data_IF_730272421646
#
_entry.id   IF_730272421646
#
_cell.length_a   1.000
_cell.length_b   1.000
_cell.length_c   1.000
_cell.angle_alpha   90.00
_cell.angle_beta   90.00
_cell.angle_gamma   90.00
#
_symmetry.space_group_name_H-M   'P 1'
#
loop_
_entity.id
_entity.type
_entity.pdbx_description
1 polymer ?
#
# COMPACT_ATOMS: atom_id res chain seq x y z
N UNK A 1 15.43 -18.14 26.91
CA UNK A 1 13.69 -17.73 28.47
C UNK A 1 12.88 -18.66 27.92
N UNK A 2 12.29 -18.96 29.14
CA UNK A 2 10.92 -19.86 29.14
C UNK A 2 10.17 -18.44 28.58
N UNK A 3 9.18 -18.83 27.12
CA UNK A 3 8.29 -18.28 27.00
C UNK A 3 7.46 -17.61 28.28
N UNK A 4 7.26 -16.29 28.65
CA UNK A 4 6.47 -16.46 30.13
C UNK A 4 4.88 -16.54 29.47
N UNK A 5 4.12 -17.47 29.65
CA UNK A 5 2.55 -17.34 29.66
C UNK A 5 1.75 -16.36 30.63
N UNK A 6 1.45 -15.78 29.05
CA UNK A 6 0.50 -14.66 29.52
C UNK A 6 -1.34 -14.52 28.64
N UNK A 7 -1.90 -14.40 29.97
CA UNK A 7 -3.51 -14.11 29.28
C UNK A 7 -3.41 -12.77 29.16
N UNK A 8 -4.28 -11.99 27.98
CA UNK A 8 -4.62 -11.18 27.90
C UNK A 8 -6.19 -10.95 27.94
N UNK A 9 -6.74 -10.13 28.36
CA UNK A 9 -8.48 -10.54 28.25
C UNK A 9 -8.86 -9.07 27.52
N UNK A 10 -9.67 -9.32 27.06
CA UNK A 10 -10.91 -8.19 26.40
C UNK A 10 -12.13 -8.73 26.46
N UNK A 11 -12.68 -7.12 27.36
CA UNK A 11 -13.70 -7.37 27.66
C UNK A 11 -14.80 -7.06 27.00
N UNK A 12 -16.05 -7.59 26.38
CA UNK A 12 -16.99 -7.56 25.77
C UNK A 12 -18.25 -6.73 26.14
N UNK A 13 -18.54 -5.81 25.79
CA UNK A 13 -20.04 -4.73 26.40
C UNK A 13 -20.89 -4.54 24.70
N UNK A 14 -21.87 -4.17 25.61
CA UNK A 14 -23.05 -3.82 24.75
C UNK A 14 -22.70 -2.57 23.86
N UNK A 15 -23.29 -2.67 22.66
CA UNK A 15 -22.34 -1.21 21.48
C UNK A 15 -21.27 -1.04 21.49
N UNK A 16 -20.11 -1.77 21.83
CA UNK A 16 -18.89 -1.22 21.87
C UNK A 16 -18.17 -1.33 20.18
N UNK A 17 -18.08 0.10 20.51
CA UNK A 17 -16.73 0.27 18.90
C UNK A 17 -15.65 0.15 18.73
N UNK A 18 -14.92 -0.81 18.63
CA UNK A 18 -14.18 -1.18 19.19
C UNK A 18 -13.14 -1.51 17.39
N UNK A 19 -14.19 -0.86 16.51
CA UNK A 19 -13.20 -0.77 15.17
C UNK A 19 -12.02 0.44 14.98
N UNK A 20 -11.99 1.31 15.89
CA UNK A 20 -11.21 2.19 16.45
C UNK A 20 -9.93 2.26 17.40
N UNK A 21 -10.38 0.48 18.08
CA UNK A 21 -9.58 0.09 19.36
C UNK A 21 -8.45 -0.94 18.38
N UNK A 22 -7.10 -0.48 18.61
CA UNK A 22 -5.83 -1.30 18.33
C UNK A 22 -5.49 -2.55 19.81
N UNK A 23 -6.19 -3.49 19.11
CA UNK A 23 -5.45 -4.78 19.98
C UNK A 23 -4.43 -5.34 19.71
N UNK A 24 -3.47 -5.17 20.62
CA UNK A 24 -2.00 -5.66 20.01
C UNK A 24 -2.07 -7.00 21.30
N UNK A 25 -1.31 -8.09 19.93
CA UNK A 25 -0.69 -9.40 20.93
C UNK A 25 0.51 -9.81 20.63
N UNK A 26 1.09 -10.42 21.71
CA UNK A 26 1.96 -11.57 21.18
C UNK A 26 1.87 -12.99 20.65
N UNK A 27 2.93 -13.39 20.31
CA UNK A 27 2.76 -15.16 19.89
C UNK A 27 2.89 -15.82 21.12
N UNK A 28 2.36 -16.81 21.56
CA UNK A 28 2.68 -17.48 22.53
C UNK A 28 1.61 -17.04 23.86
N UNK A 29 1.25 -15.85 23.36
CA UNK A 29 0.05 -15.50 24.59
C UNK A 29 -1.14 -16.28 24.24
N UNK A 30 -2.26 -15.96 25.49
CA UNK A 30 -3.71 -16.52 24.85
C UNK A 30 -4.18 -14.81 24.92
N UNK A 31 -5.41 -14.99 24.26
CA UNK A 31 -6.45 -13.97 23.92
C UNK A 31 -7.80 -14.54 24.56
N UNK A 32 -8.15 -13.99 25.54
CA UNK A 32 -9.63 -14.37 26.23
C UNK A 32 -10.21 -13.19 25.53
N UNK A 33 -11.19 -13.74 25.35
CA UNK A 33 -13.02 -12.92 25.24
C UNK A 33 -13.63 -13.22 26.02
N UNK A 34 -13.97 -11.93 27.41
CA UNK A 34 -14.66 -12.37 28.46
C UNK A 34 -15.90 -11.39 28.80
N UNK A 35 -17.16 -11.91 28.87
CA UNK A 35 -18.19 -10.89 29.15
C UNK A 35 -18.30 -9.37 29.80
N UNK A 36 -18.47 -9.09 29.71
CA UNK A 36 -18.92 -7.26 30.59
C UNK A 36 -20.12 -7.78 31.04
N UNK A 37 -20.58 -7.01 32.63
CA UNK A 37 -21.98 -6.87 32.93
C UNK A 37 -22.95 -6.50 32.01
N UNK A 38 -22.77 -5.87 30.77
CA UNK A 38 -23.82 -5.28 30.21
C UNK A 38 -24.35 -6.66 29.50
N UNK A 39 -23.82 -7.77 28.80
CA UNK A 39 -23.61 -8.83 28.35
C UNK A 39 -24.20 -10.44 28.75
N UNK A 40 -23.84 -10.15 30.17
CA UNK A 40 -24.08 -11.34 31.10
C UNK A 40 -25.13 -12.19 30.91
N UNK A 41 -26.57 -11.30 30.66
CA UNK A 41 -27.88 -11.72 30.15
C UNK A 41 -28.55 -12.28 29.19
N UNK A 42 -27.78 -11.85 28.18
CA UNK A 42 -27.51 -12.28 26.68
C UNK A 42 -26.63 -13.59 26.28
N UNK A 43 -27.04 -14.53 24.88
CA UNK A 43 -26.50 -15.33 24.62
C UNK A 43 -25.63 -14.54 23.58
N UNK A 44 -23.98 -14.62 24.21
CA UNK A 44 -23.33 -13.82 22.87
C UNK A 44 -22.66 -15.13 21.92
N UNK A 45 -22.18 -14.67 20.96
CA UNK A 45 -21.33 -15.68 20.03
C UNK A 45 -20.25 -14.79 19.47
N UNK A 46 -19.20 -15.20 19.70
CA UNK A 46 -17.63 -14.45 19.25
C UNK A 46 -17.52 -15.53 17.88
N UNK A 47 -17.15 -14.48 16.88
CA UNK A 47 -16.32 -14.86 15.51
C UNK A 47 -14.94 -14.55 15.29
N UNK A 48 -13.94 -14.69 14.62
CA UNK A 48 -12.99 -14.64 14.23
C UNK A 48 -12.56 -14.71 13.41
N UNK A 49 -11.92 -14.28 12.37
CA UNK A 49 -11.11 -14.94 11.06
C UNK A 49 -9.74 -15.46 11.29
N UNK A 50 -8.56 -15.41 12.97
CA UNK A 50 -7.61 -16.04 12.71
C UNK A 50 -7.68 -17.50 12.88
N UNK A 51 -6.95 -18.08 12.08
CA UNK A 51 -7.77 -19.58 11.77
C UNK A 51 -7.46 -20.45 12.63
N UNK A 52 -7.46 -21.46 12.68
CA UNK A 52 -7.37 -23.11 13.43
C UNK A 52 -6.08 -23.30 13.51
N UNK A 53 -5.38 -23.74 14.78
CA UNK A 53 -4.27 -24.11 13.88
C UNK A 53 -4.05 -25.37 13.09
N UNK A 54 -2.73 -25.31 12.77
CA UNK A 54 -2.87 -25.79 11.03
C UNK A 54 -3.46 -25.27 10.03
N UNK A 55 -4.68 -24.43 10.21
CA UNK A 55 -5.08 -24.12 8.99
C UNK A 55 -4.29 -22.47 7.86
N UNK A 56 -4.72 -22.57 6.95
CA UNK A 56 -3.86 -20.82 6.17
C UNK A 56 -4.91 -20.22 6.82
N UNK A 57 -4.69 -18.79 6.84
CA UNK A 57 -5.48 -17.57 7.07
C UNK A 57 -5.92 -17.09 6.06
N UNK A 58 -7.62 -16.96 5.60
CA UNK A 58 -8.74 -16.77 4.94
C UNK A 58 -8.97 -15.35 5.54
N UNK A 59 -8.45 -14.20 4.35
CA UNK A 59 -9.55 -12.91 5.24
C UNK A 59 -11.38 -12.75 5.40
N UNK A 60 -11.43 -13.32 3.97
CA UNK A 60 -13.10 -13.37 4.12
C UNK A 60 -14.12 -14.75 5.45
N UNK A 61 -13.39 -15.90 5.70
CA UNK A 61 -13.21 -16.98 6.46
C UNK A 61 -13.42 -16.33 7.90
N UNK A 62 -15.02 -16.54 8.70
CA UNK A 62 -14.99 -16.78 9.99
C UNK A 62 -15.70 -17.82 10.39
N UNK A 63 -14.39 -18.23 11.93
CA UNK A 63 -15.18 -19.32 12.95
C UNK A 63 -15.72 -18.81 14.57
N UNK A 64 -16.66 -19.36 14.15
CA UNK A 64 -17.10 -19.49 15.94
C UNK A 64 -16.47 -19.37 16.89
N UNK A 65 -16.22 -19.13 18.10
CA UNK A 65 -15.13 -19.41 18.94
C UNK A 65 -16.15 -20.01 20.23
N UNK A 66 -15.64 -21.26 20.54
CA UNK A 66 -16.26 -22.03 21.23
C UNK A 66 -15.90 -21.28 23.18
N UNK A 67 -17.32 -21.08 23.79
CA UNK A 67 -17.13 -20.50 25.26
C UNK A 67 -16.40 -21.83 26.30
N UNK A 68 -15.57 -21.66 26.83
CA UNK A 68 -14.78 -22.30 28.25
C UNK A 68 -15.36 -21.86 29.48
N UNK A 69 -15.73 -22.90 30.33
CA UNK A 69 -16.25 -22.42 32.48
C UNK A 69 -14.67 -22.63 32.99
N UNK A 70 -14.38 -21.72 33.89
CA UNK A 70 -13.17 -22.51 35.21
C UNK A 70 -14.18 -22.97 35.82
N UNK A 71 -14.75 -24.08 36.23
CA UNK A 71 -14.98 -25.12 37.33
C UNK A 71 -15.63 -24.68 38.29
N UNK A 72 -16.25 -23.50 38.30
CA UNK A 72 -17.10 -23.37 39.07
C UNK A 72 -18.46 -22.86 37.90
N UNK A 73 -19.89 -23.12 38.40
CA UNK A 73 -21.07 -22.97 37.37
C UNK A 73 -21.56 -21.48 37.51
N UNK A 74 -20.77 -20.77 37.34
CA UNK A 74 -21.37 -19.31 36.97
C UNK A 74 -21.45 -18.82 35.72
N UNK A 75 -22.21 -18.03 34.82
CA UNK A 75 -22.04 -17.32 33.50
C UNK A 75 -21.30 -16.70 33.63
N UNK A 76 -20.66 -16.14 34.67
CA UNK A 76 -19.73 -14.63 34.88
C UNK A 76 -17.91 -15.29 34.63
N UNK A 77 -17.59 -16.25 34.75
CA UNK A 77 -16.33 -17.11 34.31
C UNK A 77 -16.36 -17.50 32.76
N UNK A 78 -17.28 -17.15 32.36
CA UNK A 78 -16.58 -17.90 30.80
C UNK A 78 -16.24 -16.95 30.20
N UNK A 79 -15.35 -17.63 28.83
CA UNK A 79 -14.81 -16.73 28.32
C UNK A 79 -14.51 -18.10 26.99
N UNK A 80 -14.47 -17.47 26.16
CA UNK A 80 -13.24 -17.90 24.45
C UNK A 80 -12.22 -17.65 24.19
N UNK A 81 -11.46 -18.16 23.80
CA UNK A 81 -10.05 -17.98 23.47
C UNK A 81 -9.12 -17.85 22.56
N UNK A 82 -8.35 -17.75 21.55
CA UNK A 82 -7.41 -17.98 21.10
C UNK A 82 -5.93 -17.54 21.41
N UNK A 83 -5.02 -18.46 21.26
CA UNK A 83 -3.79 -18.75 21.41
C UNK A 83 -3.05 -18.30 19.98
N UNK A 84 -2.58 -16.97 19.97
CA UNK A 84 -1.76 -16.50 18.96
C UNK A 84 -0.48 -17.10 18.56
N UNK A 85 -0.26 -18.00 17.30
CA UNK A 85 1.00 -18.26 17.03
C UNK A 85 1.88 -17.83 15.41
N UNK A 86 0.37 -17.22 14.61
CA UNK A 86 0.89 -16.50 13.43
C UNK A 86 0.63 -15.52 13.80
N UNK A 87 1.79 -14.33 13.29
CA UNK A 87 1.40 -13.17 13.35
C UNK A 87 0.67 -12.41 11.95
N UNK A 88 0.08 -11.13 11.87
CA UNK A 88 -0.47 -10.55 10.91
C UNK A 88 -1.98 -10.04 11.54
N UNK A 89 -2.78 -9.51 10.89
CA UNK A 89 -3.94 -8.41 11.64
C UNK A 89 -5.12 -9.51 10.88
N UNK A 90 -5.89 -9.81 11.91
CA UNK A 90 -6.71 -10.83 11.81
C UNK A 90 -7.80 -9.54 12.72
N UNK A 91 -9.66 -9.75 12.56
CA UNK A 91 -10.51 -9.33 12.75
C UNK A 91 -11.39 -10.58 13.71
N UNK A 92 -12.25 -9.95 15.10
CA UNK A 92 -13.40 -10.59 15.17
C UNK A 92 -14.56 -9.78 15.59
N UNK A 93 -15.79 -10.44 15.81
CA UNK A 93 -16.96 -9.98 15.78
C UNK A 93 -18.07 -10.22 16.66
N UNK A 94 -18.58 -9.99 17.26
CA UNK A 94 -19.53 -10.73 18.49
C UNK A 94 -21.07 -10.48 18.19
N UNK A 95 -21.96 -11.23 18.08
CA UNK A 95 -23.97 -11.01 17.96
C UNK A 95 -23.98 -11.60 19.00
N UNK A 96 -25.18 -10.46 19.97
CA UNK A 96 -26.09 -10.81 21.00
C UNK A 96 -27.66 -10.38 20.20
N UNK A 97 -28.50 -10.93 20.98
CA UNK A 97 -29.97 -10.89 20.01
C UNK A 97 -29.94 -10.66 18.58
N UNK A 98 -30.57 -9.82 17.47
CA UNK A 98 -30.20 -9.69 16.20
C UNK A 98 -29.45 -9.41 15.58
N UNK A 99 -28.17 -9.73 14.98
CA UNK A 99 -27.18 -9.36 13.60
C UNK A 99 -25.63 -9.06 14.77
N UNK A 100 -24.78 -8.60 14.17
CA UNK A 100 -23.70 -8.36 14.57
C UNK A 100 -23.68 -6.88 15.03
N UNK A 101 -23.16 -6.37 16.79
CA UNK A 101 -23.43 -5.90 17.21
C UNK A 101 -22.18 -5.01 17.49
N UNK A 102 -20.96 -5.87 17.30
CA UNK A 102 -20.11 -5.01 17.23
C UNK A 102 -18.54 -5.73 16.83
N UNK A 103 -17.78 -4.83 16.22
CA UNK A 103 -16.52 -5.45 15.70
C UNK A 103 -15.43 -4.77 16.04
N UNK A 104 -13.89 -5.80 16.08
CA UNK A 104 -12.78 -5.23 16.34
C UNK A 104 -12.06 -5.98 15.84
N UNK A 105 -10.21 -4.81 15.56
CA UNK A 105 -9.19 -5.86 14.98
C UNK A 105 -8.11 -6.12 15.98
N UNK A 106 -7.83 -7.30 15.77
CA UNK A 106 -6.44 -8.02 16.24
C UNK A 106 -5.24 -7.66 15.88
N UNK A 107 -4.12 -7.21 16.28
CA UNK A 107 -2.36 -7.25 15.38
C UNK A 107 -2.37 -8.20 16.45
N UNK A 108 -1.43 -9.54 15.95
CA UNK A 108 -0.21 -9.98 16.85
C UNK A 108 1.23 -9.72 15.68
N UNK A 109 1.72 -9.20 16.96
CA UNK A 109 3.03 -9.00 16.33
C UNK A 109 3.50 -9.92 15.54
N UNK A 110 4.92 -9.58 14.89
CA UNK A 110 5.88 -10.65 14.23
C UNK A 110 6.77 -10.52 15.17
N UNK A 111 8.06 -11.90 14.82
CA UNK A 111 8.94 -12.05 16.02
C UNK A 111 10.09 -12.48 14.78
N UNK A 112 10.70 -11.16 15.22
CA UNK A 112 12.07 -10.82 14.06
C UNK A 112 12.97 -11.82 14.90
N UNK A 113 13.85 -12.31 14.14
CA UNK A 113 14.92 -13.24 14.67
C UNK A 113 16.38 -13.47 13.75
N UNK A 114 17.53 -12.68 14.54
CA UNK A 114 18.60 -12.94 13.52
C UNK A 114 19.89 -13.63 14.52
N UNK A 115 20.93 -13.61 13.55
CA UNK A 115 21.79 -14.92 14.27
C UNK A 115 21.85 -16.41 13.49
N UNK A 116 22.73 -16.81 13.26
CA UNK A 116 22.59 -18.61 13.16
C UNK A 116 21.85 -19.35 13.66
N UNK A 117 21.14 -20.47 13.27
CA UNK A 117 20.24 -21.13 13.51
C UNK A 117 20.51 -22.10 14.61
N UNK A 118 21.38 -22.24 15.56
CA UNK A 118 21.87 -23.09 16.72
C UNK A 118 21.90 -21.81 17.83
N UNK A 119 21.99 -20.47 17.28
CA UNK A 119 22.22 -19.27 18.57
C UNK A 119 21.25 -18.14 18.22
N UNK A 120 20.04 -18.87 17.60
CA UNK A 120 19.25 -17.32 17.19
C UNK A 120 18.69 -16.74 18.38
N UNK A 121 18.35 -15.39 17.90
CA UNK A 121 18.21 -14.03 19.14
C UNK A 121 17.08 -13.58 18.62
N UNK A 122 15.52 -13.48 19.68
CA UNK A 122 14.77 -12.14 19.19
C UNK A 122 15.49 -11.10 19.16
N UNK A 123 15.08 -10.17 17.70
CA UNK A 123 15.15 -9.07 18.44
C UNK A 123 14.02 -8.07 18.30
N UNK A 124 13.85 -7.59 19.36
CA UNK A 124 12.54 -6.46 20.17
C UNK A 124 12.14 -5.83 19.10
N UNK A 125 10.79 -5.89 18.51
CA UNK A 125 10.67 -4.57 17.78
C UNK A 125 10.81 -2.76 18.67
N UNK A 126 11.07 -3.16 19.21
CA UNK A 126 11.03 -1.25 20.34
C UNK A 126 12.47 -1.05 20.14
N UNK A 127 13.59 -2.38 19.80
CA UNK A 127 14.90 -1.97 19.36
C UNK A 127 15.76 -1.43 18.12
N UNK A 128 14.29 -1.54 17.13
CA UNK A 128 14.46 -1.77 15.85
C UNK A 128 15.70 -0.15 15.50
N UNK A 129 16.91 -0.07 15.44
CA UNK A 129 17.57 0.91 14.80
C UNK A 129 17.63 0.84 12.96
N UNK A 130 17.75 1.45 12.19
CA UNK A 130 17.07 1.06 10.62
C UNK A 130 17.79 2.30 9.76
N UNK A 131 18.70 1.73 9.20
CA UNK A 131 19.47 2.35 8.33
C UNK A 131 19.19 2.15 6.68
N UNK A 132 18.24 3.81 6.63
CA UNK A 132 18.06 3.71 4.74
C UNK A 132 19.32 3.94 4.27
N UNK A 133 19.28 3.40 3.01
CA UNK A 133 20.08 3.18 1.54
C UNK A 133 19.59 3.44 0.58
N UNK A 134 20.01 4.58 -0.25
CA UNK A 134 19.36 4.55 -1.75
C UNK A 134 20.27 3.31 -2.75
N UNK A 135 19.11 2.11 -2.79
CA UNK A 135 19.92 1.01 -3.63
C UNK A 135 20.63 1.14 -4.85
N UNK A 136 20.35 2.21 -5.79
CA UNK A 136 20.90 3.04 -6.91
C UNK A 136 22.30 3.48 -6.58
N UNK A 137 22.38 3.98 -5.14
CA UNK A 137 23.80 4.38 -5.19
C UNK A 137 24.41 3.12 -4.49
N UNK A 138 24.09 2.36 -4.20
CA UNK A 138 25.07 1.28 -3.78
C UNK A 138 26.32 0.95 -4.72
N UNK A 139 26.01 1.18 -6.71
CA UNK A 139 26.61 0.78 -7.07
C UNK A 139 26.84 -0.54 -7.82
N UNK A 140 27.98 -1.71 -7.81
CA UNK A 140 27.47 -2.88 -8.55
C UNK A 140 27.74 -3.44 -7.31
N UNK A 141 26.59 -4.78 -7.36
CA UNK A 141 26.24 -6.10 -6.31
C UNK A 141 27.56 -6.40 -5.78
N UNK A 142 28.35 -6.33 -6.51
CA UNK A 142 30.11 -7.10 -5.47
C UNK A 142 30.40 -6.14 -5.01
N UNK A 143 29.97 -5.03 -4.84
CA UNK A 143 30.40 -3.58 -3.65
C UNK A 143 29.60 -3.30 -2.67
N UNK A 144 28.47 -3.88 -2.38
CA UNK A 144 27.24 -4.16 -1.63
C UNK A 144 27.85 -4.31 -0.06
N UNK A 145 28.48 -5.92 0.10
CA UNK A 145 28.30 -5.89 1.37
C UNK A 145 29.81 -4.84 1.93
N UNK A 146 30.87 -5.03 1.77
CA UNK A 146 31.40 -3.71 2.60
C UNK A 146 30.58 -2.12 2.52
N UNK A 147 30.18 -2.10 1.50
CA UNK A 147 29.40 -0.38 1.95
C UNK A 147 28.23 -0.65 2.92
N UNK A 148 27.30 -1.85 2.86
CA UNK A 148 26.13 -1.98 3.83
C UNK A 148 27.23 -2.48 5.06
N UNK A 149 28.52 -3.24 5.22
CA UNK A 149 29.08 -3.14 6.15
C UNK A 149 28.99 -1.84 7.20
N UNK A 150 29.05 -0.49 6.89
CA UNK A 150 29.27 0.40 7.52
C UNK A 150 27.67 0.45 8.47
N UNK A 151 27.11 0.01 8.43
CA UNK A 151 25.24 -0.51 9.28
C UNK A 151 25.72 -1.04 9.73
N UNK A 152 25.73 -2.16 10.33
CA UNK A 152 26.59 -2.49 10.80
C UNK A 152 27.72 -2.42 12.34
N UNK A 153 28.76 -1.57 11.55
CA UNK A 153 29.75 -1.17 12.33
C UNK A 153 29.42 -0.35 13.24
N UNK A 154 28.39 0.53 12.93
CA UNK A 154 27.39 2.01 13.77
C UNK A 154 26.86 1.50 14.59
N UNK A 155 25.79 0.51 14.86
CA UNK A 155 25.27 -0.29 15.62
C UNK A 155 23.90 -0.52 14.91
N UNK A 156 23.29 -0.05 13.94
CA UNK A 156 22.45 -0.46 12.97
C UNK A 156 22.25 -2.06 12.64
N UNK A 157 20.86 -2.20 13.11
CA UNK A 157 20.29 -3.88 13.08
C UNK A 157 19.41 -4.28 12.26
N UNK A 158 18.76 -3.05 11.39
CA UNK A 158 17.93 -3.33 10.49
C UNK A 158 18.50 -2.73 9.36
N UNK A 159 18.50 -3.07 7.91
CA UNK A 159 18.62 -1.98 7.04
C UNK A 159 17.44 -1.96 5.85
N UNK A 160 17.19 -0.79 5.26
CA UNK A 160 16.06 -0.38 4.71
C UNK A 160 16.35 -0.28 2.76
N UNK A 161 15.74 -0.49 2.13
CA UNK A 161 16.60 -0.64 0.92
C UNK A 161 15.13 -0.10 0.02
N UNK A 162 15.31 1.61 -0.42
CA UNK A 162 14.81 1.67 -1.68
C UNK A 162 14.94 0.85 -2.60
N UNK A 163 13.50 0.64 -3.58
CA UNK A 163 13.52 0.00 -4.36
C UNK A 163 14.56 -0.84 -5.31
N UNK A 164 14.83 -2.09 -5.08
CA UNK A 164 15.74 -2.70 -5.90
C UNK A 164 15.54 -3.15 -7.44
N UNK A 165 14.61 -2.25 -7.69
CA UNK A 165 13.77 -3.27 -9.01
C UNK A 165 14.28 -2.25 -9.93
N UNK A 166 14.28 -2.75 -11.75
CA UNK A 166 14.48 -1.99 -12.43
C UNK A 166 13.63 -0.66 -12.66
N UNK A 167 14.70 0.75 -13.01
CA UNK A 167 14.01 1.74 -12.87
C UNK A 167 13.54 2.25 -13.88
N UNK A 168 12.58 3.17 -14.12
CA UNK A 168 12.48 3.88 -15.34
C UNK A 168 12.59 4.74 -15.79
N UNK A 169 12.84 5.64 -16.55
CA UNK A 169 13.65 6.80 -17.69
C UNK A 169 14.06 7.80 -16.91
N UNK A 170 13.33 8.13 -15.60
CA UNK A 170 13.37 9.48 -14.84
C UNK A 170 14.40 8.84 -13.95
N UNK A 171 14.78 7.75 -13.86
CA UNK A 171 16.08 7.12 -12.88
C UNK A 171 15.61 7.69 -11.35
N UNK A 172 14.34 7.38 -10.89
CA UNK A 172 13.67 8.02 -9.68
C UNK A 172 13.63 6.46 -8.93
N UNK A 173 13.71 6.52 -7.91
CA UNK A 173 13.96 5.31 -7.32
C UNK A 173 12.24 4.29 -7.25
N UNK A 174 11.29 4.78 -7.39
CA UNK A 174 9.83 4.71 -6.99
C UNK A 174 9.26 4.86 -8.35
N UNK A 175 10.03 4.92 -9.70
CA UNK A 175 9.32 4.84 -10.82
C UNK A 175 10.06 3.64 -11.19
N UNK A 176 9.21 2.50 -11.14
CA UNK A 176 9.85 1.27 -11.72
C UNK A 176 9.54 0.80 -12.93
N UNK A 177 10.36 0.51 -14.03
CA UNK A 177 10.26 -0.33 -15.34
C UNK A 177 9.70 -1.22 -15.26
N UNK A 178 10.46 -1.94 -14.33
CA UNK A 178 9.46 -3.89 -14.61
C UNK A 178 10.25 -4.30 -12.88
N UNK A 179 8.91 -4.12 -12.28
CA UNK A 179 8.73 -5.16 -10.74
C UNK A 179 9.35 -6.13 -10.60
N UNK A 180 9.51 -7.30 -11.37
CA UNK A 180 10.09 -8.68 -11.44
C UNK A 180 11.86 -8.42 -11.80
N UNK A 181 12.52 -7.71 -11.85
CA UNK A 181 13.52 -7.60 -12.18
C UNK A 181 14.14 -6.62 -11.35
N UNK A 182 15.50 -7.11 -11.12
CA UNK A 182 16.69 -5.91 -10.63
C UNK A 182 17.26 -5.31 -11.27
N UNK A 183 17.41 -4.04 -11.00
CA UNK A 183 17.83 -2.84 -11.58
C UNK A 183 19.49 -3.29 -12.56
N UNK A 184 19.56 -3.50 -13.38
CA UNK A 184 20.80 -3.43 -14.07
C UNK A 184 22.00 -2.60 -13.80
N UNK A 185 21.98 -1.47 -13.22
CA UNK A 185 22.57 -0.76 -12.82
C UNK A 185 23.78 -1.75 -11.66
N UNK A 186 23.29 -2.72 -10.92
CA UNK A 186 23.78 -3.72 -9.61
C UNK A 186 24.84 -4.29 -10.72
N UNK A 187 25.22 -4.34 -12.18
CA UNK A 187 25.57 -5.37 -12.62
C UNK A 187 27.05 -4.75 -12.86
N UNK A 188 27.99 -6.03 -12.45
CA UNK A 188 29.57 -5.47 -12.59
C UNK A 188 30.05 -6.86 -13.60
N UNK A 189 30.96 -6.23 -14.52
CA UNK A 189 31.71 -7.29 -15.30
C UNK A 189 31.23 -8.47 -16.46
N UNK A 190 29.78 -8.06 -16.42
CA UNK A 190 29.22 -8.70 -17.37
C UNK A 190 28.07 -9.85 -16.42
N UNK A 191 28.32 -9.50 -15.40
CA UNK A 191 27.51 -10.68 -14.00
C UNK A 191 26.16 -9.69 -13.70
N UNK A 192 25.13 -9.74 -13.77
CA UNK A 192 23.98 -9.57 -13.61
C UNK A 192 23.39 -9.93 -12.06
N UNK A 193 23.59 -9.78 -11.06
CA UNK A 193 23.26 -10.45 -9.75
C UNK A 193 21.56 -11.25 -10.04
N UNK A 194 20.89 -12.03 -9.47
CA UNK A 194 19.86 -12.73 -9.41
C UNK A 194 19.28 -12.44 -8.16
N UNK A 195 18.04 -12.27 -8.08
CA UNK A 195 17.17 -12.70 -6.58
C UNK A 195 17.51 -13.42 -5.78
N UNK A 196 18.10 -14.91 -6.13
CA UNK A 196 18.82 -15.16 -5.27
C UNK A 196 20.03 -14.83 -4.80
N UNK A 197 20.83 -14.02 -5.29
CA UNK A 197 22.10 -13.52 -4.89
C UNK A 197 22.21 -12.78 -3.68
N UNK A 198 20.35 -11.47 -4.36
CA UNK A 198 20.61 -10.80 -2.88
C UNK A 198 19.78 -11.55 -1.80
N UNK A 199 19.11 -12.55 -1.97
CA UNK A 199 18.61 -13.21 -1.00
C UNK A 199 20.17 -13.78 -0.38
N UNK A 200 21.09 -14.20 -0.49
CA UNK A 200 21.94 -14.97 -0.06
C UNK A 200 22.60 -14.21 0.77
N UNK A 201 22.98 -12.80 0.06
CA UNK A 201 23.79 -11.17 1.00
C UNK A 201 22.68 -10.71 2.24
N UNK A 202 21.51 -11.27 1.76
CA UNK A 202 20.98 -10.61 2.79
C UNK A 202 20.62 -11.45 4.37
N UNK A 203 20.35 -12.48 3.72
CA UNK A 203 20.74 -13.76 4.81
C UNK A 203 21.87 -14.02 5.55
N UNK A 204 23.22 -13.69 4.50
CA UNK A 204 24.40 -13.37 5.60
C UNK A 204 24.69 -12.19 6.03
N UNK A 205 23.71 -10.87 6.13
CA UNK A 205 23.75 -10.42 7.28
C UNK A 205 22.73 -10.33 8.29
N UNK A 206 21.62 -11.22 7.92
CA UNK A 206 20.52 -11.73 9.43
C UNK A 206 21.68 -12.63 9.96
N UNK A 207 22.06 -13.62 9.45
CA UNK A 207 22.82 -14.66 9.98
C UNK A 207 24.16 -14.48 11.24
N UNK A 208 24.98 -13.49 10.13
CA UNK A 208 26.79 -13.22 10.38
C UNK A 208 26.43 -12.13 11.17
N UNK A 209 25.65 -11.03 10.73
CA UNK A 209 25.78 -9.42 11.30
C UNK A 209 24.69 -9.40 12.23
N UNK A 210 23.73 -10.12 12.25
CA UNK A 210 22.47 -10.00 13.30
C UNK A 210 21.93 -8.72 12.60
N UNK A 211 21.60 -8.56 11.20
CA UNK A 211 21.27 -7.12 10.72
C UNK A 211 20.48 -7.59 9.73
N UNK A 212 18.71 -7.05 10.10
CA UNK A 212 18.08 -7.54 9.10
C UNK A 212 17.42 -6.33 7.68
N UNK A 213 17.02 -6.97 6.68
CA UNK A 213 16.83 -5.90 5.75
C UNK A 213 15.36 -6.10 5.76
N UNK A 214 14.32 -5.16 5.06
CA UNK A 214 13.50 -4.47 4.74
C UNK A 214 13.80 -3.89 3.09
N UNK A 215 12.61 -4.35 2.58
CA UNK A 215 12.29 -2.93 0.82
C UNK A 215 11.21 -2.27 1.03
N UNK A 216 11.20 -1.22 0.19
CA UNK A 216 10.12 -0.13 0.03
C UNK A 216 9.50 -1.17 -0.72
N UNK A 217 7.89 -0.97 -1.36
CA UNK A 217 7.05 -1.60 -2.38
C UNK A 217 6.15 -0.70 -2.68
N UNK A 218 6.26 -0.64 -4.00
CA UNK A 218 5.13 0.65 -4.52
C UNK A 218 3.98 -0.13 -5.43
N UNK A 219 3.03 0.21 -5.14
CA UNK A 219 1.36 -0.58 -5.17
C UNK A 219 0.94 0.52 -5.83
N UNK A 220 1.25 2.17 -6.07
CA UNK A 220 0.06 3.16 -6.19
C UNK A 220 0.67 3.46 -7.64
N UNK A 221 2.38 2.80 -8.44
CA UNK A 221 2.11 3.15 -9.65
C UNK A 221 3.29 2.64 -10.22
N UNK A 222 3.32 2.87 -11.87
CA UNK A 222 4.71 2.28 -12.56
C UNK A 222 5.23 2.82 -13.30
N UNK A 223 6.45 2.67 -14.09
CA UNK A 223 7.05 3.96 -14.69
C UNK A 223 6.57 4.12 -15.80
N UNK A 224 6.05 5.30 -16.69
CA UNK A 224 5.57 5.42 -17.88
C UNK A 224 5.61 4.86 -19.02
N UNK A 225 7.03 4.04 -18.96
CA UNK A 225 7.98 3.76 -20.20
C UNK A 225 8.24 1.83 -19.83
N UNK A 226 6.74 1.18 -18.69
CA UNK A 226 7.20 0.03 -18.67
C UNK A 226 6.46 -0.71 -20.08
N UNK A 227 6.95 -1.68 -20.56
CA UNK A 227 6.78 -2.46 -21.65
C UNK A 227 5.73 -2.97 -21.71
N UNK A 228 4.91 -3.76 -20.31
CA UNK A 228 4.06 -4.55 -20.23
C UNK A 228 2.74 -3.38 -19.97
N UNK A 229 2.77 -1.88 -19.76
CA UNK A 229 1.45 -1.30 -19.59
C UNK A 229 0.98 -1.14 -21.13
N UNK A 230 1.93 -1.64 -22.69
CA UNK A 230 1.95 -1.91 -23.94
C UNK A 230 0.92 -2.64 -24.33
N UNK A 231 0.99 -3.80 -23.63
CA UNK A 231 0.11 -5.43 -23.17
C UNK A 231 -1.16 -5.07 -22.39
N UNK A 232 -1.16 -4.67 -21.46
CA UNK A 232 -2.20 -4.06 -20.37
C UNK A 232 -2.31 -2.57 -20.19
N UNK A 233 -2.86 -2.02 -21.58
CA UNK A 233 -3.23 -0.19 -21.19
C UNK A 233 -4.77 -0.05 -20.03
N UNK A 234 -5.51 -1.58 -19.70
CA UNK A 234 -6.78 -1.51 -18.79
C UNK A 234 -5.93 -1.57 -17.19
N UNK A 235 -4.82 -1.51 -16.96
CA UNK A 235 -3.83 -1.63 -15.55
C UNK A 235 -3.94 0.21 -15.14
N UNK A 236 -4.25 0.80 -16.12
CA UNK A 236 -4.47 2.40 -15.56
C UNK A 236 -5.36 2.82 -15.72
N UNK A 237 -5.92 3.99 -15.29
CA UNK A 237 -6.89 5.03 -16.05
C UNK A 237 -6.87 5.34 -17.54
N UNK A 238 -7.40 5.22 -18.52
CA UNK A 238 -7.52 5.16 -19.58
C UNK A 238 -9.26 6.09 -19.82
N UNK A 239 -9.12 6.52 -21.41
CA UNK A 239 -10.27 7.04 -21.91
C UNK A 239 -11.84 5.71 -21.78
N UNK A 240 -11.19 4.29 -22.02
CA UNK A 240 -12.74 3.41 -21.68
C UNK A 240 -12.67 2.95 -20.52
N UNK A 241 -12.01 2.85 -19.80
CA UNK A 241 -12.32 2.26 -18.35
C UNK A 241 -12.83 3.50 -17.31
N UNK A 242 -11.91 5.05 -17.21
CA UNK A 242 -12.42 5.69 -16.96
C UNK A 242 -12.67 6.95 -17.61
N UNK A 243 -13.91 7.24 -18.27
CA UNK A 243 -14.18 7.86 -19.39
C UNK A 243 -14.91 9.17 -18.46
N UNK A 244 -14.74 9.74 -17.24
CA UNK A 244 -14.61 10.94 -16.45
C UNK A 244 -13.70 11.51 -16.49
N UNK A 245 -12.49 10.99 -17.01
CA UNK A 245 -11.16 11.74 -17.44
C UNK A 245 -11.35 12.56 -18.56
N UNK A 246 -12.13 11.73 -19.83
CA UNK A 246 -12.09 12.72 -20.62
C UNK A 246 -11.60 14.11 -21.15
N UNK A 247 -12.51 14.81 -20.23
CA UNK A 247 -12.50 16.55 -20.17
C UNK A 247 -11.31 17.03 -19.88
N UNK A 248 -10.42 16.41 -19.05
CA UNK A 248 -8.89 16.57 -18.10
C UNK A 248 -8.04 16.32 -19.56
N UNK A 249 -8.39 14.99 -20.30
CA UNK A 249 -7.25 14.45 -21.21
C UNK A 249 -7.26 15.60 -22.64
N UNK A 250 -8.65 16.03 -22.79
CA UNK A 250 -8.43 17.01 -23.78
C UNK A 250 -8.40 18.07 -23.63
N UNK A 251 -7.85 18.67 -22.06
CA UNK A 251 -7.23 19.82 -21.55
C UNK A 251 -5.85 19.62 -21.29
N UNK A 252 -5.28 18.43 -21.21
CA UNK A 252 -3.60 18.24 -21.17
C UNK A 252 -3.12 18.33 -22.48
N UNK A 253 -3.76 17.85 -23.31
CA UNK A 253 -3.61 17.41 -24.46
C UNK A 253 -3.75 18.77 -25.20
N UNK A 254 -4.23 19.56 -25.15
CA UNK A 254 -4.09 20.90 -25.63
C UNK A 254 -3.16 21.66 -25.20
N UNK A 255 -3.14 21.72 -24.15
CA UNK A 255 -1.57 22.55 -22.92
C UNK A 255 -0.39 22.09 -23.76
N UNK A 256 -0.27 20.89 -24.01
CA UNK A 256 1.11 19.93 -24.12
C UNK A 256 0.86 20.77 -26.16
N UNK A 257 0.06 20.82 -26.92
CA UNK A 257 -0.26 21.57 -28.11
C UNK A 257 0.12 23.05 -27.70
N UNK A 258 -0.09 23.63 -26.88
CA UNK A 258 0.00 24.62 -26.98
C UNK A 258 1.91 24.79 -26.71
N UNK A 259 1.96 24.50 -25.73
CA UNK A 259 3.82 24.24 -25.15
C UNK A 259 4.87 24.02 -26.39
N UNK A 260 4.35 23.15 -27.43
CA UNK A 260 5.26 22.88 -28.78
C UNK A 260 5.13 24.08 -29.43
N UNK A 261 4.04 24.22 -29.51
CA UNK A 261 3.71 25.42 -30.55
C UNK A 261 4.54 26.59 -30.02
N UNK A 262 4.57 27.09 -28.79
CA UNK A 262 5.08 28.48 -27.95
C UNK A 262 6.97 28.01 -27.89
N UNK A 263 7.40 26.68 -27.89
CA UNK A 263 8.51 26.41 -27.83
C UNK A 263 8.93 26.41 -29.41
N UNK A 264 8.39 26.46 -30.95
CA UNK A 264 8.32 26.52 -32.09
C UNK A 264 8.15 28.24 -32.53
N UNK A 265 8.22 29.01 -31.46
CA UNK A 265 7.92 30.49 -31.62
C UNK A 265 6.47 31.19 -32.49
N UNK A 266 5.89 29.83 -32.33
CA UNK A 266 3.84 30.37 -33.48
C UNK A 266 3.54 31.54 -32.58
N UNK A 267 3.43 31.86 -31.08
CA UNK A 267 2.63 32.80 -30.26
C UNK A 267 4.06 34.03 -30.02
N UNK A 268 5.18 34.27 -30.74
CA UNK A 268 5.64 35.21 -30.62
C UNK A 268 5.01 36.72 -30.85
N UNK A 269 4.40 36.73 -31.66
CA UNK A 269 3.41 37.65 -32.08
C UNK A 269 1.93 38.11 -31.11
N UNK A 270 1.94 37.28 -30.28
CA UNK A 270 1.32 37.70 -29.24
C UNK A 270 1.80 37.57 -28.00
N UNK A 271 3.11 38.32 -28.00
CA UNK A 271 4.37 38.42 -26.40
C UNK A 271 4.29 37.22 -25.76
N UNK A 272 4.13 36.07 -26.54
CA UNK A 272 4.53 34.97 -26.12
C UNK A 272 5.98 34.27 -26.63
N UNK A 273 7.15 34.37 -26.43
CA UNK A 273 8.03 33.44 -26.87
C UNK A 273 8.51 32.39 -26.69
N UNK A 274 9.68 31.67 -27.24
CA UNK A 274 9.80 30.48 -27.02
C UNK A 274 10.65 30.29 -25.45
N UNK A 275 11.15 31.29 -24.89
CA UNK A 275 11.75 31.34 -23.52
C UNK A 275 11.18 32.52 -22.75
N UNK A 276 10.75 32.05 -21.34
CA UNK A 276 10.01 32.61 -20.88
C UNK A 276 10.83 33.44 -19.16
N UNK A 277 10.76 34.70 -19.85
CA UNK A 277 11.70 35.52 -18.57
C UNK A 277 11.65 37.01 -18.03
N UNK A 278 10.12 36.71 -18.30
CA UNK A 278 9.39 37.95 -17.49
C UNK A 278 8.35 37.60 -17.47
N UNK A 279 7.85 38.62 -16.57
CA UNK A 279 6.07 38.59 -16.14
C UNK A 279 4.87 39.02 -16.95
N UNK A 280 5.45 39.65 -18.36
CA UNK A 280 4.69 40.25 -19.61
C UNK A 280 4.76 38.91 -20.13
N UNK A 281 5.25 38.00 -20.67
CA UNK A 281 5.18 36.36 -20.52
C UNK A 281 4.43 35.77 -19.99
N UNK A 282 4.29 35.73 -18.50
CA UNK A 282 3.27 35.11 -17.92
C UNK A 282 2.08 35.44 -18.15
N UNK A 283 1.76 36.97 -18.01
CA UNK A 283 0.67 37.26 -18.27
C UNK A 283 0.12 37.15 -19.87
N UNK A 284 0.97 37.13 -20.96
CA UNK A 284 0.50 36.43 -22.61
C UNK A 284 0.38 35.05 -22.53
N UNK A 285 1.20 33.78 -22.11
CA UNK A 285 0.62 32.58 -21.51
C UNK A 285 -0.88 32.60 -21.16
N UNK A 286 -1.14 33.07 -19.76
CA UNK A 286 -2.54 33.36 -19.58
C UNK A 286 -3.69 33.83 -20.61
N UNK A 287 -3.31 34.93 -21.46
CA UNK A 287 -4.08 35.59 -22.35
C UNK A 287 -4.21 34.61 -23.63
N UNK A 288 -3.04 33.74 -23.63
CA UNK A 288 -3.37 32.73 -24.91
C UNK A 288 -4.05 31.13 -24.39
N UNK A 289 -3.83 31.02 -23.62
CA UNK A 289 -4.57 30.05 -22.77
C UNK A 289 -6.09 30.22 -22.47
N UNK A 290 -6.52 31.45 -22.33
CA UNK A 290 -7.67 31.78 -21.83
C UNK A 290 -8.88 32.16 -23.57
N UNK A 291 -8.42 33.04 -24.09
CA UNK A 291 -8.72 33.14 -25.14
C UNK A 291 -9.02 33.13 -26.40
N UNK A 292 -7.26 31.97 -26.28
CA UNK A 292 -7.34 31.23 -28.04
C UNK A 292 -7.40 29.77 -27.65
N UNK A 293 -7.18 28.91 -26.39
CA UNK A 293 -7.16 27.61 -26.25
C UNK A 293 -8.58 27.04 -25.64
N UNK A 294 -8.91 27.52 -24.89
CA UNK A 294 -10.02 27.40 -23.99
C UNK A 294 -11.20 27.37 -25.01
N UNK A 295 -11.83 28.28 -25.76
CA UNK A 295 -12.61 28.51 -26.64
C UNK A 295 -12.29 27.49 -27.62
N UNK A 296 -11.47 26.69 -27.86
CA UNK A 296 -11.28 25.99 -28.87
C UNK A 296 -12.00 24.61 -28.73
N UNK A 297 -11.12 24.26 -27.46
CA UNK A 297 -11.72 22.76 -26.74
C UNK A 297 -13.24 22.29 -26.17
N UNK A 298 -13.97 23.60 -26.16
CA UNK A 298 -15.40 23.56 -25.29
C UNK A 298 -15.64 22.96 -24.26
N UNK A 299 -14.75 22.57 -23.27
CA UNK A 299 -14.82 21.61 -22.40
C UNK A 299 -16.56 21.75 -21.96
N UNK A 300 -16.65 23.11 -21.77
CA UNK A 300 -18.03 23.18 -21.20
C UNK A 300 -19.05 21.96 -21.70
N UNK A 301 -19.38 21.94 -23.55
CA UNK A 301 -19.76 20.95 -24.27
C UNK A 301 -20.03 19.85 -23.01
N UNK A 302 -19.02 19.39 -22.25
CA UNK A 302 -18.96 17.77 -21.50
C UNK A 302 -20.31 17.85 -20.51
N UNK A 303 -20.37 19.61 -20.28
CA UNK A 303 -21.33 19.61 -18.59
C UNK A 303 -22.40 19.70 -19.31
N UNK A 304 -23.34 20.02 -20.72
CA UNK A 304 -24.31 20.66 -20.81
C UNK A 304 -24.85 19.73 -21.82
N UNK A 305 -25.82 19.80 -22.01
CA UNK A 305 -27.00 19.23 -23.45
C UNK A 305 -27.10 20.19 -24.23
N UNK A 306 -26.39 19.33 -25.27
CA UNK A 306 -27.33 20.17 -27.06
C UNK A 306 -28.47 20.51 -26.96
N UNK A 307 -29.03 21.60 -26.85
CA UNK A 307 -30.37 21.39 -26.96
C UNK A 307 -30.85 21.49 -28.56
N UNK A 308 -30.19 21.88 -29.40
CA UNK A 308 -30.72 22.02 -30.78
C UNK A 308 -30.54 20.24 -31.17
N UNK A 309 -30.15 19.52 -31.18
CA UNK A 309 -29.40 18.10 -31.03
C UNK A 309 -31.10 17.23 -30.40
N UNK A 310 -31.11 17.77 -29.15
CA UNK A 310 -32.34 17.36 -28.60
C UNK A 310 -33.53 17.45 -28.87
N UNK A 311 -33.93 18.83 -29.55
CA UNK A 311 -35.46 19.27 -29.66
C UNK A 311 -35.37 18.61 -31.15
N UNK A 312 -34.39 18.46 -31.96
CA UNK A 312 -34.99 17.81 -32.72
C UNK A 312 -34.73 16.07 -33.04
N UNK A 313 -34.22 15.34 -31.93
CA UNK A 313 -34.43 14.30 -31.82
C UNK A 313 -35.83 13.88 -30.92
N UNK A 314 -36.42 14.62 -29.98
CA UNK A 314 -37.65 15.18 -30.31
C UNK A 314 -38.87 14.92 -30.35
N UNK A 315 -38.81 16.13 -31.73
CA UNK A 315 -39.47 15.96 -32.86
C UNK A 315 -39.84 14.77 -33.73
N UNK A 316 -38.52 14.65 -34.11
CA UNK A 316 -38.37 13.25 -35.18
C UNK A 316 -39.33 11.85 -33.99
N UNK A 317 -38.98 11.91 -32.96
CA UNK A 317 -39.69 10.68 -32.31
C UNK A 317 -41.33 11.07 -32.06
N UNK A 318 -41.85 12.01 -31.83
CA UNK A 318 -43.21 12.63 -31.70
C UNK A 318 -43.87 12.02 -33.47
N UNK A 319 -43.11 12.74 -34.20
CA UNK A 319 -43.37 12.36 -36.10
C UNK A 319 -43.50 11.25 -36.36
N UNK A 320 -42.80 9.83 -35.63
CA UNK A 320 -42.74 8.42 -35.92
C UNK A 320 -43.56 7.65 -34.97
N UNK A 321 -44.89 8.17 -34.10
CA UNK A 321 -45.30 7.45 -32.96
C UNK A 321 -46.82 8.07 -33.77
#
# INVERSE_FOLDING_TARGET
MASVRQTRVLTLNAMDNLERTLYRVKKGFELQFRLGPSLQAFPVTVYTNYPEEGAAFERARFRELPWKHTGVVGQSDAFCSIKPHMSGTYEFHYVYGAGVKARGYLIVDPELAVGPSDSQRTLPLDCIALHTVLAKCLGPFSQWESKLQVAKETGYNMIHFTPLQELGESRSCYSLANQLRLNPDFTAKGHAPSWDDVGALVEAMRRDWGVLSISDVVYNHTASNSDWIGDHPECGYNLLNSPHLRPAFVLDRALWHLSVEVAAGAWTRKGLPPSITTDAHLHAIREVIYEDVYPRIKLWEFFQVDYTTALEAFGKKISAG
#
